data_IF_429097986617
#
_entry.id   IF_429097986617
#
_cell.length_a   1.000
_cell.length_b   1.000
_cell.length_c   1.000
_cell.angle_alpha   90.00
_cell.angle_beta   90.00
_cell.angle_gamma   90.00
#
_symmetry.space_group_name_H-M   'P 1'
#
loop_
_entity.id
_entity.type
_entity.pdbx_description
1 polymer ?
#
# COMPACT_ATOMS: atom_id res chain seq x y z
N UNK A 1 -16.97 1.16 9.86
CA UNK A 1 -16.23 1.79 9.12
C UNK A 1 -14.69 1.74 9.50
N UNK A 2 -13.88 1.10 8.95
CA UNK A 2 -12.29 1.09 9.43
C UNK A 2 -12.05 2.07 9.05
N UNK A 3 -10.69 3.32 9.56
CA UNK A 3 -10.46 4.32 8.93
C UNK A 3 -8.53 3.63 9.39
N UNK A 4 -8.07 3.68 8.48
CA UNK A 4 -6.49 3.76 8.24
C UNK A 4 -5.58 4.81 7.95
N UNK A 5 -4.68 5.32 8.55
CA UNK A 5 -3.68 6.28 8.40
C UNK A 5 -2.12 5.28 7.91
N UNK A 6 -1.80 5.60 6.97
CA UNK A 6 -0.75 4.95 7.26
C UNK A 6 0.55 6.13 6.47
N UNK A 7 1.47 6.38 7.77
CA UNK A 7 2.65 7.54 7.79
C UNK A 7 3.82 7.10 7.12
N UNK A 8 4.06 5.72 6.68
CA UNK A 8 5.33 5.89 6.23
C UNK A 8 5.49 5.02 4.76
N UNK A 9 4.20 5.57 3.81
CA UNK A 9 3.61 4.83 2.78
C UNK A 9 4.76 4.54 1.46
N UNK A 10 5.75 5.49 1.39
CA UNK A 10 6.91 6.09 0.79
C UNK A 10 7.83 4.35 1.01
N UNK A 11 8.23 4.27 2.16
CA UNK A 11 9.26 2.89 2.55
C UNK A 11 8.45 1.62 2.12
N UNK A 12 7.06 1.51 2.86
CA UNK A 12 6.23 0.03 2.48
C UNK A 12 6.09 0.26 1.29
N UNK A 13 5.95 1.15 -0.19
CA UNK A 13 6.10 1.14 -1.41
C UNK A 13 7.25 0.44 -1.76
N UNK A 14 8.63 1.30 -1.06
CA UNK A 14 9.76 0.73 -1.96
C UNK A 14 10.15 -0.79 -1.17
N UNK A 15 10.14 -1.05 0.18
CA UNK A 15 10.24 -2.88 -0.18
C UNK A 15 9.01 -3.50 -0.50
N UNK A 16 8.21 -3.02 -0.72
CA UNK A 16 7.42 -4.28 -1.99
C UNK A 16 7.56 -4.03 -3.01
N UNK A 17 8.18 -3.10 -3.74
CA UNK A 17 9.00 -3.04 -5.01
C UNK A 17 10.29 -3.60 -5.35
N UNK A 18 11.52 -3.57 -4.20
CA UNK A 18 12.15 -3.75 -4.29
C UNK A 18 13.36 -2.80 -5.23
N UNK A 19 14.70 -2.95 -5.15
CA UNK A 19 15.91 -2.32 -6.09
C UNK A 19 15.66 -2.61 -7.36
N UNK A 20 15.18 -3.39 -8.04
CA UNK A 20 14.48 -3.31 -9.40
C UNK A 20 13.63 -2.66 -10.31
N UNK A 21 13.05 -2.47 -9.48
CA UNK A 21 11.79 -1.74 -10.23
C UNK A 21 11.46 0.00 -10.05
N UNK A 22 12.52 0.08 -8.81
CA UNK A 22 13.02 1.71 -8.56
C UNK A 22 13.71 1.85 -9.49
N UNK A 23 14.21 1.34 -10.31
CA UNK A 23 15.11 1.60 -11.77
C UNK A 23 13.96 2.14 -12.81
N UNK A 24 12.97 1.42 -12.79
CA UNK A 24 11.40 1.43 -14.15
C UNK A 24 10.58 2.56 -13.99
N UNK A 25 10.97 3.64 -13.04
CA UNK A 25 10.41 5.04 -12.52
C UNK A 25 9.62 5.31 -13.22
N UNK A 26 9.53 5.19 -14.95
CA UNK A 26 8.54 5.65 -16.00
C UNK A 26 7.51 4.79 -16.26
N UNK A 27 6.93 3.60 -15.97
CA UNK A 27 5.81 2.99 -16.02
C UNK A 27 4.66 3.10 -15.50
N UNK A 28 4.66 3.88 -14.13
CA UNK A 28 4.15 4.21 -12.94
C UNK A 28 2.83 5.34 -13.26
N UNK A 29 1.83 5.33 -14.15
CA UNK A 29 1.17 6.01 -14.22
C UNK A 29 -0.12 5.73 -13.20
N UNK A 30 -0.40 4.97 -12.02
CA UNK A 30 -1.35 4.51 -11.49
C UNK A 30 -0.33 3.90 -9.67
N UNK A 31 -0.27 5.09 -9.20
CA UNK A 31 0.16 5.38 -7.54
C UNK A 31 -0.73 4.25 -7.02
N UNK A 32 -2.23 4.86 -7.16
CA UNK A 32 -3.63 4.31 -6.35
C UNK A 32 -3.95 3.19 -6.52
N UNK A 33 -3.76 2.63 -6.81
CA UNK A 33 -4.06 1.09 -7.97
C UNK A 33 -3.07 0.51 -6.97
N UNK A 34 -1.62 0.53 -6.76
CA UNK A 34 -0.67 -0.32 -6.30
C UNK A 34 -0.61 0.05 -4.89
N UNK A 35 -1.18 1.69 -3.73
CA UNK A 35 -1.02 1.58 -2.56
C UNK A 35 -2.28 0.69 -2.39
N UNK A 36 -2.72 0.50 -3.10
CA UNK A 36 -4.54 -0.64 -2.47
C UNK A 36 -3.99 -2.09 -2.73
N UNK A 37 -2.79 -2.00 -3.57
CA UNK A 37 -2.74 -3.72 -3.59
C UNK A 37 -2.19 -4.48 -1.96
N UNK A 38 -0.72 -3.47 -1.87
CA UNK A 38 -0.14 -3.61 -1.10
C UNK A 38 -0.44 -3.38 0.39
N UNK A 39 -1.48 -2.68 0.42
CA UNK A 39 -2.18 -2.49 1.83
C UNK A 39 -3.45 -3.44 1.86
N UNK A 40 -3.99 -3.82 1.14
CA UNK A 40 -4.81 -5.59 0.90
C UNK A 40 -4.03 -6.40 1.48
N UNK A 41 -2.68 -6.59 1.09
CA UNK A 41 -1.76 -7.76 1.20
C UNK A 41 -1.20 -8.00 2.58
N UNK A 42 -0.92 -6.25 3.03
CA UNK A 42 -0.75 -6.42 4.25
C UNK A 42 -1.57 -6.67 5.45
N UNK A 43 -3.11 -6.35 5.01
CA UNK A 43 -4.06 -6.77 6.08
C UNK A 43 -4.10 -8.33 6.22
N UNK A 44 -4.50 -9.11 5.08
CA UNK A 44 -4.43 -10.23 4.56
C UNK A 44 -3.48 -10.86 5.28
N UNK A 45 -2.11 -10.58 4.99
CA UNK A 45 -0.97 -11.24 5.81
C UNK A 45 -1.45 -11.29 7.24
N UNK A 46 -1.42 -10.15 8.28
CA UNK A 46 -1.25 -10.00 9.44
C UNK A 46 -2.42 -11.06 9.94
N UNK A 47 -3.93 -10.61 9.03
CA UNK A 47 -5.11 -11.33 9.67
C UNK A 47 -4.76 -13.13 9.71
N UNK A 48 -4.19 -13.35 8.51
CA UNK A 48 -3.69 -14.84 8.56
C UNK A 48 -2.80 -15.50 9.27
N UNK A 49 -1.54 -14.70 9.72
CA UNK A 49 -0.86 -14.96 11.25
C UNK A 49 -1.42 -15.10 12.22
N UNK A 50 -3.14 -14.36 12.07
CA UNK A 50 -3.53 -14.34 13.40
C UNK A 50 -4.75 -15.42 13.86
N UNK A 51 -4.56 -16.27 12.59
CA UNK A 51 -6.23 -17.44 12.02
C UNK A 51 -7.30 -16.31 11.77
N UNK A 52 -6.95 -15.54 11.97
CA UNK A 52 -8.36 -14.78 10.94
C UNK A 52 -8.68 -14.93 9.45
N UNK A 53 -9.56 -15.34 9.12
CA UNK A 53 -10.04 -15.25 7.65
C UNK A 53 -10.72 -14.19 7.61
N UNK A 54 -10.73 -13.47 6.56
CA UNK A 54 -10.80 -12.24 6.02
C UNK A 54 -10.88 -12.44 4.21
N UNK A 55 -11.97 -12.00 3.55
CA UNK A 55 -11.61 -11.07 2.35
C UNK A 55 -11.93 -10.07 1.82
N UNK A 56 -10.66 -9.44 1.29
CA UNK A 56 -10.51 -7.85 1.58
C UNK A 56 -10.55 -7.64 -0.08
N UNK A 57 -11.86 -7.53 -1.02
CA UNK A 57 -12.31 -7.05 -1.79
C UNK A 57 -11.33 -5.56 -2.50
N UNK A 58 -11.34 -4.62 -2.26
CA UNK A 58 -11.46 -3.47 -2.28
C UNK A 58 -11.43 -2.75 -1.35
N UNK A 59 -10.07 -0.98 -1.36
CA UNK A 59 -10.45 -0.28 -0.16
C UNK A 59 -10.51 1.17 -1.68
N UNK A 60 -11.63 1.68 -0.72
CA UNK A 60 -11.95 3.05 -1.07
C UNK A 60 -11.72 4.53 -0.44
N UNK A 61 -11.63 5.34 -1.30
CA UNK A 61 -10.67 6.73 -0.45
C UNK A 61 -9.53 6.61 0.37
N UNK A 62 -8.78 6.26 -0.95
CA UNK A 62 -7.11 6.25 -0.83
C UNK A 62 -6.96 7.69 -0.68
N UNK A 63 -6.57 8.67 -0.09
CA UNK A 63 -6.15 9.56 -0.43
C UNK A 63 -5.31 10.12 -0.06
N UNK A 64 -4.23 9.86 -0.56
CA UNK A 64 -2.35 10.70 -0.91
C UNK A 64 -2.05 11.77 -0.47
N UNK A 65 -2.23 12.06 0.21
CA UNK A 65 -1.44 13.69 1.02
C UNK A 65 -0.21 13.70 0.81
N UNK A 66 0.63 13.90 0.28
CA UNK A 66 1.94 14.01 -0.46
C UNK A 66 2.30 15.47 0.40
N UNK A 67 3.22 14.69 1.57
CA UNK A 67 3.51 16.07 2.79
C UNK A 67 5.04 16.46 2.27
N UNK A 68 5.02 18.05 1.94
CA UNK A 68 6.24 18.33 1.54
C UNK A 68 6.97 18.61 2.73
N UNK A 69 8.01 17.89 2.56
CA UNK A 69 8.98 18.50 4.19
C UNK A 69 9.94 19.55 3.50
N UNK A 70 9.91 20.74 3.98
CA UNK A 70 10.41 22.12 3.17
C UNK A 70 12.26 21.61 3.55
#
# INVERSE_FOLDING_TARGET
MITIEITNLDELVKEHRGPLTAMLGKIVADVEGEVEKIIIEEIRNEFERRGVRANLCSISGIHLRRIMTS
#
